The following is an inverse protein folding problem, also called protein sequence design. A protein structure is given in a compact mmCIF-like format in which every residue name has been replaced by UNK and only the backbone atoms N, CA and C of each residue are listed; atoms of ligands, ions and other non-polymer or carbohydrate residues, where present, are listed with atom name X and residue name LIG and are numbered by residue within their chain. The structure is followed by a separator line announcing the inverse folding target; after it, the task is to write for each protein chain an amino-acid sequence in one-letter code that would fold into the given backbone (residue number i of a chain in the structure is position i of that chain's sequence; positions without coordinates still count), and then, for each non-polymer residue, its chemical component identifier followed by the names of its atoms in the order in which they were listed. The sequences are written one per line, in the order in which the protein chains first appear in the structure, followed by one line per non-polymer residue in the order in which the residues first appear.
data_IF_152548005729
#
_entry.id   IF_152548005729
#
_cell.length_a   1.000
_cell.length_b   1.000
_cell.length_c   1.000
_cell.angle_alpha   90.00
_cell.angle_beta   90.00
_cell.angle_gamma   90.00
#
_symmetry.space_group_name_H-M   'P 1'
#
loop_
_entity.id
_entity.type
_entity.pdbx_description
1 polymer ?
#
# COMPACT_ATOMS: atom_id res chain seq x y z
N UNK A 1 39.06 65.93 -12.70
CA UNK A 1 37.89 65.38 -11.78
C UNK A 1 36.99 65.25 -12.77
N UNK A 2 36.29 63.73 -12.81
CA UNK A 2 35.25 63.19 -13.11
C UNK A 2 34.20 63.07 -12.24
N UNK A 3 33.19 63.46 -12.37
CA UNK A 3 31.49 63.38 -11.77
C UNK A 3 30.91 62.41 -11.93
N UNK A 4 31.13 60.87 -11.34
CA UNK A 4 30.00 60.11 -10.93
C UNK A 4 28.94 60.40 -10.37
N UNK A 5 27.91 60.46 -11.47
CA UNK A 5 26.29 60.85 -11.19
C UNK A 5 25.57 59.42 -10.80
N UNK A 6 26.10 59.24 -9.59
CA UNK A 6 25.14 58.48 -8.87
C UNK A 6 23.46 59.15 -8.54
N UNK A 7 22.94 58.58 -9.37
CA UNK A 7 21.30 59.12 -9.20
C UNK A 7 20.98 57.90 -8.25
N UNK A 8 21.01 57.82 -7.25
CA UNK A 8 20.62 56.86 -6.05
C UNK A 8 19.06 57.28 -6.40
N UNK A 9 17.93 56.29 -7.24
CA UNK A 9 16.34 56.51 -7.52
C UNK A 9 16.15 56.26 -5.47
N UNK A 10 15.57 56.94 -5.16
CA UNK A 10 14.55 56.97 -4.04
C UNK A 10 13.38 56.78 -4.38
N UNK A 11 12.74 55.51 -5.07
CA UNK A 11 11.50 54.68 -5.12
C UNK A 11 10.36 55.29 -3.89
N UNK A 12 9.60 56.28 -4.51
CA UNK A 12 8.35 57.22 -3.56
C UNK A 12 7.85 56.35 -2.65
N UNK A 13 7.49 57.09 -1.72
CA UNK A 13 6.50 56.05 -0.62
C UNK A 13 5.55 55.60 -1.04
N UNK A 14 4.78 56.01 -2.01
CA UNK A 14 3.87 55.21 -2.87
C UNK A 14 4.35 53.77 -3.10
N UNK A 15 5.37 54.33 -3.59
CA UNK A 15 5.93 52.83 -4.49
C UNK A 15 6.14 51.41 -3.60
N UNK A 16 6.66 52.33 -2.44
CA UNK A 16 7.14 50.88 -1.68
C UNK A 16 5.93 50.42 -0.35
N UNK A 17 5.04 51.38 -0.19
CA UNK A 17 4.04 50.64 0.08
C UNK A 17 3.14 50.10 -0.68
N UNK A 18 2.87 50.17 -2.23
CA UNK A 18 2.56 49.23 -3.04
C UNK A 18 3.19 47.75 -3.24
N UNK A 19 4.18 47.82 -3.22
CA UNK A 19 5.39 46.65 -3.18
C UNK A 19 4.97 46.21 -1.85
N UNK A 20 5.03 46.47 -0.70
CA UNK A 20 4.82 45.81 0.23
C UNK A 20 3.65 44.99 0.67
N UNK A 21 2.46 46.08 0.24
CA UNK A 21 0.91 45.69 0.30
C UNK A 21 1.35 44.14 -0.54
N UNK A 22 1.74 43.94 -2.27
CA UNK A 22 1.55 43.23 -2.89
C UNK A 22 2.39 42.37 -2.77
N UNK A 23 3.53 42.15 -2.09
CA UNK A 23 4.00 41.13 -0.80
C UNK A 23 3.06 40.40 0.23
N UNK A 24 2.59 41.07 1.33
CA UNK A 24 1.76 40.52 1.80
C UNK A 24 0.79 39.65 0.99
N UNK A 25 -0.44 40.52 0.01
CA UNK A 25 -1.55 39.63 -0.72
C UNK A 25 -0.58 37.86 -0.96
N UNK A 26 0.69 38.17 -1.32
CA UNK A 26 1.39 37.20 -2.05
C UNK A 26 1.71 35.90 -0.88
N UNK A 27 2.18 36.54 0.15
CA UNK A 27 2.78 35.71 1.24
C UNK A 27 1.32 35.14 2.26
N UNK A 28 0.21 35.56 1.82
CA UNK A 28 -1.09 35.32 2.25
C UNK A 28 -1.52 34.32 1.62
N UNK A 29 -1.23 34.28 -0.02
CA UNK A 29 -1.94 33.30 -0.97
C UNK A 29 -1.05 32.13 -0.58
N UNK A 30 0.27 32.23 -0.42
CA UNK A 30 1.10 31.51 -0.62
C UNK A 30 1.07 30.36 0.85
N UNK A 31 0.52 31.01 2.05
CA UNK A 31 -0.01 30.07 3.25
C UNK A 31 -1.18 29.43 3.25
N UNK A 32 -2.02 30.08 1.63
CA UNK A 32 -2.84 28.94 2.00
C UNK A 32 -3.19 28.13 0.93
N UNK A 33 -1.83 28.00 0.46
CA UNK A 33 -1.57 26.89 -0.80
C UNK A 33 -1.04 25.96 0.54
N UNK A 34 -0.62 26.18 1.65
CA UNK A 34 0.23 24.96 2.68
C UNK A 34 -0.77 23.72 2.82
N UNK A 35 -0.74 22.85 1.81
CA UNK A 35 -1.25 21.56 2.09
C UNK A 35 -2.57 21.97 2.02
N UNK A 36 -3.12 21.48 0.44
CA UNK A 36 -4.33 20.67 -0.22
C UNK A 36 -3.58 19.55 -0.41
N UNK A 37 -3.33 18.37 0.54
CA UNK A 37 -2.74 17.25 0.23
C UNK A 37 -3.74 16.63 -0.37
N UNK A 38 -2.78 16.08 -2.02
CA UNK A 38 -3.86 15.25 -2.94
C UNK A 38 -4.29 14.11 -2.51
N UNK A 39 -5.29 13.91 -2.29
CA UNK A 39 -5.75 12.27 -1.18
C UNK A 39 -6.43 11.44 -2.86
N UNK A 40 -6.40 12.24 -3.68
CA UNK A 40 -6.72 11.37 -4.88
C UNK A 40 -6.38 9.85 -5.02
N UNK A 41 -4.92 10.00 -4.89
CA UNK A 41 -4.66 8.64 -5.02
C UNK A 41 -4.89 7.47 -3.86
N UNK A 42 -5.02 8.09 -2.68
CA UNK A 42 -5.49 7.05 -1.28
C UNK A 42 -6.87 7.09 -1.49
N UNK A 43 -7.80 7.82 -2.43
CA UNK A 43 -9.43 7.58 -2.35
C UNK A 43 -9.42 6.43 -3.68
N UNK A 44 -8.46 6.24 -4.76
CA UNK A 44 -8.47 5.10 -5.48
C UNK A 44 -8.42 3.81 -5.20
N UNK A 45 -7.55 3.96 -3.69
CA UNK A 45 -7.08 2.79 -3.46
C UNK A 45 -8.22 2.20 -2.19
N UNK A 46 -8.55 3.09 -1.65
CA UNK A 46 -9.84 2.99 -0.60
C UNK A 46 -11.03 2.58 -1.26
N UNK A 47 -11.14 2.72 -2.77
CA UNK A 47 -12.20 2.38 -3.44
C UNK A 47 -12.25 0.75 -4.03
N UNK A 48 -11.24 0.14 -3.58
CA UNK A 48 -11.00 -0.80 -4.07
C UNK A 48 -11.62 -1.73 -3.18
N UNK A 49 -12.32 -2.69 -3.09
CA UNK A 49 -12.90 -3.54 -2.30
C UNK A 49 -11.43 -4.39 -1.31
N UNK A 50 -10.90 -4.01 -0.23
CA UNK A 50 -10.30 -5.13 0.58
C UNK A 50 -10.75 -6.22 0.78
N UNK A 51 -10.09 -7.59 0.16
CA UNK A 51 -11.03 -8.34 0.45
C UNK A 51 -10.85 -8.39 2.34
N UNK A 52 -11.54 -9.53 2.70
CA UNK A 52 -11.63 -9.30 4.43
C UNK A 52 -10.33 -10.55 4.46
N UNK A 53 -10.45 -10.76 5.68
CA UNK A 53 -9.17 -11.53 6.68
C UNK A 53 -10.10 -12.25 7.17
N UNK A 54 -9.86 -13.49 7.08
CA UNK A 54 -10.77 -14.62 7.85
C UNK A 54 -9.61 -15.04 8.77
N UNK A 55 -10.16 -15.81 9.98
CA UNK A 55 -9.27 -16.64 10.79
C UNK A 55 -9.28 -18.02 10.01
N UNK A 56 -8.05 -18.81 10.21
CA UNK A 56 -8.58 -20.04 9.43
C UNK A 56 -9.09 -20.98 10.47
N UNK A 57 -9.92 -20.70 11.93
CA UNK A 57 -10.68 -21.20 13.04
C UNK A 57 -11.91 -21.34 12.13
N UNK A 58 -12.12 -19.84 11.24
CA UNK A 58 -13.34 -19.57 10.78
C UNK A 58 -13.73 -20.59 9.16
N UNK A 59 -13.10 -21.81 8.94
CA UNK A 59 -13.18 -21.95 7.69
C UNK A 59 -13.85 -23.26 8.00
N UNK A 60 -14.37 -23.58 6.48
CA UNK A 60 -15.16 -25.02 7.61
C UNK A 60 -13.95 -25.95 7.48
N UNK A 61 -14.63 -27.13 8.22
CA UNK A 61 -13.60 -28.60 7.98
C UNK A 61 -14.29 -29.46 6.91
N UNK A 62 -13.07 -29.72 6.30
CA UNK A 62 -13.01 -30.80 4.91
C UNK A 62 -13.62 -30.06 4.04
N UNK A 63 -13.66 -28.96 3.50
CA UNK A 63 -14.04 -27.92 2.83
C UNK A 63 -12.70 -27.52 1.60
N UNK A 64 -12.70 -28.04 0.47
CA UNK A 64 -11.79 -27.52 -0.30
C UNK A 64 -12.04 -25.86 -1.00
N UNK A 65 -11.21 -25.26 -0.71
CA UNK A 65 -10.87 -23.76 -1.51
C UNK A 65 -10.04 -23.85 -1.91
N UNK A 66 -10.40 -23.11 -2.89
CA UNK A 66 -9.59 -22.85 -4.49
C UNK A 66 -8.47 -21.80 -3.55
N UNK A 67 -7.24 -21.82 -3.97
CA UNK A 67 -6.60 -20.65 -3.79
C UNK A 67 -5.58 -20.12 -5.19
N UNK A 68 -6.59 -18.78 -5.32
CA UNK A 68 -6.26 -17.87 -6.07
C UNK A 68 -4.82 -17.19 -6.25
N UNK A 69 -4.13 -16.67 -5.01
CA UNK A 69 -2.76 -16.03 -5.34
C UNK A 69 -2.46 -16.25 -3.56
N UNK A 70 -1.08 -16.49 -3.63
CA UNK A 70 0.06 -16.61 -2.52
C UNK A 70 0.72 -15.23 -2.50
N UNK A 71 0.57 -14.32 -0.84
CA UNK A 71 0.94 -13.73 -0.89
C UNK A 71 2.17 -13.44 0.07
N UNK A 72 3.92 -13.49 -0.21
CA UNK A 72 4.56 -13.06 0.88
C UNK A 72 4.21 -11.53 1.88
N UNK A 73 4.25 -11.42 2.99
CA UNK A 73 3.82 -10.51 3.80
C UNK A 73 4.30 -10.41 4.93
N UNK A 74 5.71 -9.39 4.86
CA UNK A 74 6.67 -9.22 6.05
C UNK A 74 5.64 -8.80 7.35
N UNK A 75 5.67 -8.86 8.10
CA UNK A 75 5.11 -8.71 9.40
C UNK A 75 6.24 -8.65 10.70
N UNK A 76 5.83 -7.82 11.79
CA UNK A 76 6.71 -7.36 12.93
C UNK A 76 7.18 -8.94 13.63
N UNK A 77 6.41 -10.54 13.22
CA UNK A 77 6.78 -11.38 13.82
C UNK A 77 7.54 -12.20 12.58
N UNK A 78 7.92 -11.17 11.85
CA UNK A 78 8.79 -12.37 10.64
C UNK A 78 7.72 -12.54 9.55
N UNK A 79 8.34 -13.19 8.23
CA UNK A 79 7.81 -13.04 7.37
C UNK A 79 6.31 -14.24 7.37
N UNK A 80 5.45 -13.92 6.27
CA UNK A 80 4.43 -14.97 6.54
C UNK A 80 3.34 -14.64 5.83
N UNK A 81 3.10 -16.36 4.78
CA UNK A 81 2.24 -16.40 3.56
C UNK A 81 0.85 -16.35 4.02
N UNK A 82 0.19 -15.06 2.90
CA UNK A 82 -1.35 -14.98 2.97
C UNK A 82 -1.61 -15.67 1.63
N UNK A 83 -2.94 -16.59 1.81
CA UNK A 83 -3.32 -17.04 0.54
C UNK A 83 -4.75 -16.25 0.65
N UNK A 84 -4.92 -15.63 -0.65
CA UNK A 84 -6.08 -15.56 -1.09
C UNK A 84 -7.27 -16.66 -1.50
N UNK A 85 -8.59 -16.62 -1.29
CA UNK A 85 -9.33 -17.64 -1.51
C UNK A 85 -10.56 -17.58 -2.35
N UNK A 86 -10.73 -18.10 -3.46
CA UNK A 86 -11.89 -17.74 -3.58
C UNK A 86 -12.05 -16.46 -4.84
N UNK A 87 -10.86 -15.84 -4.47
CA UNK A 87 -11.41 -13.87 -4.52
C UNK A 87 -11.87 -12.98 -3.54
N UNK A 88 -12.29 -14.14 -2.37
CA UNK A 88 -13.39 -13.59 -1.35
C UNK A 88 -13.26 -13.01 -0.35
N UNK A 89 -11.91 -14.14 0.55
CA UNK A 89 -11.19 -13.45 1.54
C UNK A 89 -10.20 -13.74 1.42
N UNK A 90 -9.02 -13.56 2.55
CA UNK A 90 -7.81 -14.15 2.86
C UNK A 90 -7.79 -14.85 4.35
N UNK A 91 -6.50 -15.23 4.36
CA UNK A 91 -5.88 -15.92 5.62
C UNK A 91 -4.80 -16.32 5.49
N UNK A 92 -4.44 -16.17 6.99
CA UNK A 92 -2.93 -16.05 7.15
C UNK A 92 -2.47 -17.86 7.46
N UNK A 93 -1.51 -18.20 6.84
CA UNK A 93 -1.22 -19.50 6.40
C UNK A 93 -0.60 -19.72 8.09
N UNK A 94 -1.02 -21.34 8.27
CA UNK A 94 0.31 -21.19 9.63
C UNK A 94 1.53 -21.25 9.74
N UNK A 95 2.25 -20.96 10.76
CA UNK A 95 3.55 -20.91 10.94
C UNK A 95 4.55 -22.10 10.38
N UNK A 96 4.31 -22.69 11.04
CA UNK A 96 4.63 -23.76 10.35
C UNK A 96 4.62 -24.44 8.49
N UNK A 97 3.73 -24.06 8.43
CA UNK A 97 3.12 -24.03 6.62
C UNK A 97 4.04 -22.75 5.79
N UNK A 98 3.87 -21.67 6.67
CA UNK A 98 4.57 -20.34 5.89
C UNK A 98 6.37 -20.14 6.22
N UNK A 99 6.55 -21.28 6.94
CA UNK A 99 8.14 -21.36 7.06
C UNK A 99 8.83 -22.28 6.61
N UNK A 100 8.00 -23.75 6.10
CA UNK A 100 8.72 -24.53 5.29
C UNK A 100 8.59 -24.18 3.61
N UNK A 101 7.72 -23.42 3.24
CA UNK A 101 7.46 -22.53 1.78
C UNK A 101 8.52 -21.57 1.21
N UNK A 102 8.52 -20.76 2.71
CA UNK A 102 9.35 -19.63 2.42
C UNK A 102 11.09 -19.92 2.74
N UNK A 103 11.36 -21.60 2.93
CA UNK A 103 12.73 -22.11 3.03
C UNK A 103 13.14 -22.35 1.86
N UNK A 104 11.85 -22.97 0.90
CA UNK A 104 12.14 -23.11 -0.70
C UNK A 104 11.66 -22.55 -1.49
N UNK A 105 12.18 -21.17 -2.26
CA UNK A 105 11.79 -20.56 -2.82
C UNK A 105 11.26 -20.86 -3.85
N UNK A 106 11.58 -22.08 -4.69
CA UNK A 106 11.44 -22.71 -5.87
C UNK A 106 10.11 -23.28 -5.92
N UNK A 107 9.46 -23.90 -4.63
CA UNK A 107 8.19 -24.56 -4.08
C UNK A 107 7.31 -22.95 -4.20
N UNK A 108 7.86 -22.00 -3.40
CA UNK A 108 6.86 -20.81 -3.30
C UNK A 108 6.65 -20.44 -4.84
N UNK A 109 7.23 -20.79 -5.67
CA UNK A 109 7.38 -19.98 -7.59
C UNK A 109 6.04 -21.35 -7.96
N UNK A 110 6.37 -22.02 -7.36
CA UNK A 110 5.71 -23.29 -8.43
C UNK A 110 4.42 -22.96 -7.67
N UNK A 111 4.36 -23.25 -5.94
CA UNK A 111 2.72 -22.74 -5.64
C UNK A 111 2.20 -21.74 -6.07
N UNK A 112 2.52 -20.77 -6.82
CA UNK A 112 2.23 -18.97 -7.02
C UNK A 112 1.85 -19.21 -8.23
N UNK A 113 2.60 -20.01 -9.40
CA UNK A 113 1.93 -20.09 -10.67
C UNK A 113 1.12 -21.52 -10.73
N UNK A 114 0.50 -21.71 -9.65
CA UNK A 114 -0.47 -22.79 -9.85
C UNK A 114 -1.46 -22.10 -8.94
N UNK A 115 -1.27 -21.87 -8.27
CA UNK A 115 -2.40 -20.71 -7.79
C UNK A 115 -3.21 -19.77 -8.73
N UNK A 116 -1.91 -18.92 -9.28
CA UNK A 116 -2.49 -18.13 -10.61
C UNK A 116 -2.76 -18.93 -11.73
N UNK A 117 -2.89 -20.49 -11.73
CA UNK A 117 -3.87 -21.00 -13.10
C UNK A 117 -5.07 -21.58 -12.42
N UNK A 118 -5.15 -21.56 -11.18
CA UNK A 118 -6.99 -21.83 -10.48
C UNK A 118 -6.75 -23.20 -9.99
N UNK A 119 -5.30 -23.78 -10.17
CA UNK A 119 -5.24 -25.07 -9.99
C UNK A 119 -4.75 -25.73 -8.73
N UNK A 120 -4.43 -25.07 -7.68
CA UNK A 120 -4.35 -24.96 -6.21
C UNK A 120 -5.31 -25.24 -5.13
N UNK A 121 -5.45 -25.91 -4.71
CA UNK A 121 -6.83 -26.25 -3.63
C UNK A 121 -6.28 -26.75 -2.53
N UNK A 122 -7.42 -25.67 -1.19
CA UNK A 122 -6.67 -26.08 0.08
C UNK A 122 -7.86 -26.39 0.95
N UNK A 123 -7.41 -27.47 1.75
CA UNK A 123 -8.81 -28.27 2.76
C UNK A 123 -8.50 -28.14 4.37
N UNK A 124 -9.27 -27.67 4.55
CA UNK A 124 -8.79 -27.33 6.20
C UNK A 124 -9.26 -28.59 6.86
N UNK A 125 -8.39 -29.06 7.80
CA UNK A 125 -8.64 -30.16 8.37
C UNK A 125 -9.15 -30.18 9.62
N UNK A 126 -8.66 -28.79 10.35
CA UNK A 126 -9.22 -28.49 11.98
C UNK A 126 -7.68 -28.32 12.60
N UNK A 127 -8.15 -27.60 13.67
CA UNK A 127 -6.72 -26.92 14.67
C UNK A 127 -6.17 -26.10 13.33
N UNK A 128 -5.38 -26.62 13.24
CA UNK A 128 -3.73 -26.06 12.28
C UNK A 128 -3.13 -26.52 11.40
N UNK A 129 -4.37 -27.89 10.74
CA UNK A 129 -3.41 -28.46 10.19
C UNK A 129 -4.60 -28.49 8.43
N UNK A 130 -3.81 -28.20 7.27
CA UNK A 130 -4.04 -27.95 6.15
C UNK A 130 -3.68 -29.24 5.30
N UNK A 131 -4.75 -29.30 4.16
CA UNK A 131 -4.17 -30.47 2.78
C UNK A 131 -4.29 -29.56 1.94
N UNK A 132 -3.06 -29.66 0.89
CA UNK A 132 -3.14 -29.08 -0.36
C UNK A 132 -2.82 -30.39 -1.18
N UNK A 133 -3.79 -29.87 -2.24
CA UNK A 133 -4.61 -30.30 -3.52
C UNK A 133 -4.00 -29.60 -4.95
N UNK A 134 -3.82 -30.45 -5.83
CA UNK A 134 -3.43 -29.80 -7.26
C UNK A 134 -4.35 -30.53 -8.51
N UNK A 135 -4.90 -29.97 -9.31
CA UNK A 135 -5.67 -30.67 -10.35
C UNK A 135 -4.30 -30.52 -11.77
#
# INVERSE_FOLDING_TARGET
MGYMNRRTTVKSTFEQSSLKITYLWRRNQDSLNIFKMDLSALNKIAEREFLPKKKVTDLEKDHEYMVTALKEVKTRFGTKIVAEIDDSFQIFLPEKISSAILKDQELFNNLSNTANKLSLFITYQGGTSFKFTTC
#
